data_IF_269468061204
#
_entry.id   IF_269468061204
#
_cell.length_a   1.000
_cell.length_b   1.000
_cell.length_c   1.000
_cell.angle_alpha   90.00
_cell.angle_beta   90.00
_cell.angle_gamma   90.00
#
_symmetry.space_group_name_H-M   'P 1'
#
loop_
_entity.id
_entity.type
_entity.pdbx_description
1 polymer ?
#
# COMPACT_ATOMS: atom_id res chain seq x y z
N UNK A 1 29.09 37.54 -94.25
CA UNK A 1 30.54 37.63 -93.88
C UNK A 1 31.15 36.53 -93.31
N UNK A 2 32.49 36.01 -93.38
CA UNK A 2 33.32 34.81 -93.08
C UNK A 2 34.19 34.83 -91.67
N UNK A 3 34.24 33.70 -91.34
CA UNK A 3 35.80 33.36 -90.32
C UNK A 3 35.23 32.89 -88.86
N UNK A 4 35.18 32.04 -88.51
CA UNK A 4 36.32 30.79 -88.17
C UNK A 4 36.87 30.65 -86.81
N UNK A 5 36.45 29.55 -86.14
CA UNK A 5 37.89 29.13 -84.94
C UNK A 5 37.98 29.85 -83.50
N UNK A 6 38.24 29.61 -82.33
CA UNK A 6 38.74 28.23 -81.98
C UNK A 6 38.34 27.90 -80.85
N UNK A 7 38.04 26.65 -80.24
CA UNK A 7 38.66 26.45 -78.67
C UNK A 7 38.71 26.77 -77.24
N UNK A 8 37.58 25.84 -76.59
CA UNK A 8 38.67 25.34 -75.45
C UNK A 8 37.46 24.90 -74.84
N UNK A 9 37.94 23.75 -74.05
CA UNK A 9 37.56 22.13 -72.97
C UNK A 9 37.60 23.18 -71.66
N UNK A 10 37.10 23.79 -70.61
CA UNK A 10 37.13 23.27 -69.39
C UNK A 10 35.76 22.55 -68.85
N UNK A 11 36.47 21.47 -68.65
CA UNK A 11 35.46 20.15 -67.48
C UNK A 11 35.48 20.81 -66.28
N UNK A 12 34.18 22.00 -65.62
CA UNK A 12 33.90 21.99 -64.25
C UNK A 12 33.46 20.76 -63.83
N UNK A 13 34.20 19.96 -62.95
CA UNK A 13 33.68 19.07 -61.76
C UNK A 13 33.11 19.65 -60.79
N UNK A 14 31.83 20.06 -60.50
CA UNK A 14 31.12 20.52 -59.12
C UNK A 14 30.56 19.62 -58.58
N UNK A 15 31.41 19.07 -57.22
CA UNK A 15 31.18 18.11 -56.29
C UNK A 15 29.70 17.97 -55.76
N UNK A 16 29.05 17.70 -55.83
CA UNK A 16 27.57 17.65 -55.15
C UNK A 16 27.89 17.24 -53.67
N UNK A 17 28.02 18.19 -52.75
CA UNK A 17 28.07 17.87 -51.33
C UNK A 17 26.32 17.41 -50.70
N UNK A 18 26.08 16.53 -51.17
CA UNK A 18 24.58 16.27 -50.48
C UNK A 18 24.94 16.30 -49.05
N UNK A 19 24.58 17.38 -48.32
CA UNK A 19 24.15 17.57 -46.62
C UNK A 19 23.30 16.71 -46.12
N UNK A 20 23.71 15.69 -45.68
CA UNK A 20 23.22 15.16 -44.67
C UNK A 20 22.34 15.41 -43.70
N UNK A 21 21.61 16.39 -43.10
CA UNK A 21 20.58 16.41 -42.02
C UNK A 21 20.65 15.51 -41.28
N UNK A 22 21.30 15.42 -40.63
CA UNK A 22 21.26 14.49 -39.33
C UNK A 22 20.46 15.05 -38.14
N UNK A 23 19.17 15.21 -38.83
CA UNK A 23 18.02 15.45 -37.55
C UNK A 23 18.36 14.33 -36.11
N UNK A 24 19.51 15.20 -35.49
CA UNK A 24 19.60 14.50 -33.79
C UNK A 24 18.28 14.82 -33.43
N UNK A 25 17.38 13.45 -33.19
CA UNK A 25 16.55 13.13 -32.47
C UNK A 25 16.61 13.38 -31.05
N UNK A 26 16.09 14.00 -30.23
CA UNK A 26 16.86 14.55 -29.07
C UNK A 26 16.96 12.98 -28.31
N UNK A 27 17.97 12.81 -28.24
CA UNK A 27 18.27 11.23 -27.19
C UNK A 27 17.70 12.09 -25.97
N UNK A 28 16.39 11.58 -25.83
CA UNK A 28 15.78 11.78 -24.25
C UNK A 28 16.45 10.34 -23.85
N UNK A 29 18.19 10.03 -23.15
CA UNK A 29 17.94 8.60 -22.43
C UNK A 29 16.70 9.12 -20.94
N UNK A 30 16.30 8.33 -21.13
CA UNK A 30 15.31 8.04 -19.62
C UNK A 30 16.51 8.57 -18.50
N UNK A 31 16.39 9.61 -18.20
CA UNK A 31 16.90 10.37 -17.53
C UNK A 31 16.35 10.00 -16.06
N UNK A 32 16.98 9.42 -15.00
CA UNK A 32 16.86 9.13 -13.81
C UNK A 32 17.63 10.18 -12.85
N UNK A 33 16.28 10.83 -11.76
CA UNK A 33 16.94 12.10 -10.77
C UNK A 33 17.70 10.76 -9.66
N UNK A 34 18.67 10.70 -9.52
CA UNK A 34 19.34 10.06 -7.90
C UNK A 34 19.19 11.18 -6.81
N UNK A 35 17.99 10.25 -5.66
CA UNK A 35 18.16 11.44 -4.58
C UNK A 35 18.88 10.28 -3.46
N UNK A 36 19.82 11.20 -2.57
CA UNK A 36 20.69 10.25 -1.72
C UNK A 36 20.57 11.81 -0.72
N UNK A 37 19.71 11.71 0.62
CA UNK A 37 20.15 12.87 1.34
C UNK A 37 18.38 13.45 1.47
N UNK A 38 18.51 14.83 1.96
CA UNK A 38 17.26 15.88 1.71
C UNK A 38 17.10 16.86 1.19
N UNK A 39 15.80 16.71 0.56
CA UNK A 39 15.39 17.71 -0.81
C UNK A 39 14.25 18.81 -0.07
N UNK A 40 13.97 19.37 -0.43
CA UNK A 40 12.81 20.23 -0.32
C UNK A 40 12.19 20.62 -1.19
N UNK A 41 10.93 21.47 -1.37
CA UNK A 41 10.30 21.61 -2.40
C UNK A 41 10.34 22.16 -3.49
N UNK A 42 10.91 21.26 -4.79
CA UNK A 42 11.36 21.51 -6.04
C UNK A 42 10.16 20.32 -6.86
N UNK A 43 10.50 20.67 -8.62
CA UNK A 43 9.54 19.72 -9.29
C UNK A 43 10.73 19.08 -9.68
N UNK A 44 10.50 17.57 -9.84
CA UNK A 44 11.69 16.80 -10.71
C UNK A 44 10.68 16.29 -12.29
N UNK A 45 11.09 17.03 -12.88
CA UNK A 45 10.40 16.34 -14.39
C UNK A 45 11.34 15.26 -14.71
N UNK A 46 11.42 13.87 -14.18
CA UNK A 46 12.08 12.85 -14.38
C UNK A 46 11.57 12.14 -13.39
N UNK A 47 11.84 10.65 -13.76
CA UNK A 47 11.88 9.57 -12.96
C UNK A 47 12.91 9.74 -11.68
N UNK A 48 12.45 9.57 -10.38
CA UNK A 48 13.51 9.46 -9.13
C UNK A 48 13.64 7.89 -8.63
N UNK A 49 15.28 7.93 -8.38
CA UNK A 49 15.55 6.84 -7.85
C UNK A 49 16.05 6.62 -6.08
N UNK A 50 16.05 6.52 -5.26
CA UNK A 50 16.93 6.09 -4.21
C UNK A 50 17.94 5.44 -4.15
N UNK A 51 19.23 5.62 -4.69
CA UNK A 51 19.98 4.53 -4.40
C UNK A 51 19.95 3.11 -3.39
N UNK A 52 20.40 1.72 -3.61
CA UNK A 52 20.39 0.59 -2.78
C UNK A 52 21.06 1.60 -1.79
N UNK A 53 20.61 1.08 -0.44
CA UNK A 53 21.20 1.18 1.03
C UNK A 53 20.94 2.57 1.47
N UNK A 54 20.35 3.78 0.69
CA UNK A 54 20.57 5.21 0.76
C UNK A 54 19.04 5.47 1.33
N UNK A 55 19.13 6.71 2.20
CA UNK A 55 18.19 7.25 2.43
C UNK A 55 18.25 8.92 1.68
N UNK A 56 16.41 9.07 1.20
CA UNK A 56 16.50 10.31 0.90
C UNK A 56 14.98 10.59 1.35
N UNK A 57 15.33 12.13 2.22
CA UNK A 57 13.71 12.39 2.79
C UNK A 57 13.57 14.05 1.91
N UNK A 58 12.55 13.58 1.25
CA UNK A 58 11.56 15.10 0.36
C UNK A 58 10.78 15.36 1.43
N UNK A 59 10.91 17.05 1.21
CA UNK A 59 9.65 18.44 1.93
C UNK A 59 9.16 18.90 0.86
N UNK A 60 8.26 18.87 0.55
CA UNK A 60 7.38 19.40 -0.66
C UNK A 60 7.47 19.17 -2.02
N UNK A 61 8.74 18.25 -2.11
CA UNK A 61 8.67 18.04 -3.33
C UNK A 61 7.81 17.42 -4.61
N UNK A 62 7.64 17.57 -5.42
CA UNK A 62 6.71 16.93 -6.96
C UNK A 62 7.95 16.28 -7.72
N UNK A 63 7.00 15.16 -7.80
CA UNK A 63 8.26 13.96 -8.80
C UNK A 63 6.99 13.52 -10.34
N UNK A 64 7.36 14.10 -11.24
CA UNK A 64 6.82 14.11 -12.50
C UNK A 64 6.94 12.74 -13.05
N UNK A 65 7.80 11.91 -12.91
CA UNK A 65 7.62 10.82 -13.12
C UNK A 65 7.95 9.62 -12.10
N UNK A 66 7.74 8.12 -12.55
CA UNK A 66 7.99 7.02 -11.46
C UNK A 66 9.15 7.30 -10.44
N UNK A 67 9.04 6.99 -9.14
CA UNK A 67 9.92 6.38 -8.03
C UNK A 67 10.33 5.02 -7.80
N UNK A 68 11.43 4.59 -7.52
CA UNK A 68 12.05 3.63 -7.52
C UNK A 68 12.73 3.88 -5.79
N UNK A 69 12.26 3.01 -4.84
CA UNK A 69 13.20 3.21 -3.42
C UNK A 69 13.86 1.74 -4.08
N UNK A 70 15.28 1.34 -4.26
CA UNK A 70 15.95 0.54 -4.51
C UNK A 70 16.04 -0.38 -2.87
N UNK A 71 16.88 -1.73 -3.23
CA UNK A 71 17.03 -2.66 -2.17
C UNK A 71 17.45 -2.16 -0.91
N UNK A 72 17.31 -1.67 -0.09
CA UNK A 72 17.37 -1.56 1.36
C UNK A 72 17.55 0.07 0.97
N UNK A 73 16.69 0.50 0.38
CA UNK A 73 16.51 2.07 0.41
C UNK A 73 15.71 2.87 1.33
N UNK A 74 15.57 3.90 1.56
CA UNK A 74 14.73 4.74 2.20
C UNK A 74 14.33 5.75 1.74
N UNK A 75 12.54 5.75 1.45
CA UNK A 75 12.25 7.21 0.83
C UNK A 75 11.46 7.65 2.10
N UNK A 76 11.35 9.06 2.86
CA UNK A 76 10.02 9.83 3.13
C UNK A 76 10.00 11.11 2.44
N UNK A 77 8.56 11.17 2.12
CA UNK A 77 8.46 12.36 1.35
C UNK A 77 7.15 12.88 2.33
N UNK A 78 6.93 14.13 2.64
CA UNK A 78 6.41 14.63 3.17
C UNK A 78 5.49 16.16 2.83
N UNK A 79 4.48 16.08 2.85
CA UNK A 79 3.76 17.36 1.82
C UNK A 79 4.30 17.11 0.13
N UNK A 80 4.41 15.95 -0.76
CA UNK A 80 5.02 15.93 -1.62
C UNK A 80 3.88 15.48 -2.83
N UNK A 81 4.42 15.02 -3.83
CA UNK A 81 3.59 14.85 -5.05
C UNK A 81 3.97 13.73 -5.85
N UNK A 82 3.45 12.37 -6.07
CA UNK A 82 4.05 11.45 -6.59
C UNK A 82 2.95 11.23 -8.19
N UNK A 83 3.09 11.84 -9.52
CA UNK A 83 2.59 11.90 -10.64
C UNK A 83 2.43 10.32 -10.77
N UNK A 84 3.69 9.61 -10.61
CA UNK A 84 3.80 8.26 -11.31
C UNK A 84 3.45 7.00 -10.77
N UNK A 85 4.21 6.30 -10.04
CA UNK A 85 4.30 4.89 -10.14
C UNK A 85 5.28 4.68 -8.35
N UNK A 86 5.19 4.51 -7.44
CA UNK A 86 6.42 4.35 -6.71
C UNK A 86 6.44 2.38 -6.34
N UNK A 87 7.64 1.88 -6.66
CA UNK A 87 7.79 1.07 -6.63
C UNK A 87 9.12 1.11 -5.50
N UNK A 88 8.72 -0.06 -4.18
CA UNK A 88 9.75 -0.50 -3.25
C UNK A 88 9.95 -1.75 -3.26
N UNK A 89 11.29 -2.25 -3.66
CA UNK A 89 12.47 -2.83 -3.69
C UNK A 89 12.36 -3.45 -2.32
N UNK A 90 13.08 -5.23 -2.57
CA UNK A 90 13.41 -5.96 -1.23
C UNK A 90 13.87 -4.51 -0.41
N UNK A 91 13.73 -5.07 1.44
CA UNK A 91 14.53 -4.44 1.96
C UNK A 91 13.79 -2.90 1.97
N UNK A 92 13.14 -2.53 1.16
CA UNK A 92 13.52 -0.98 0.85
C UNK A 92 12.21 -0.43 2.34
N UNK A 93 12.01 0.59 2.05
CA UNK A 93 11.07 1.84 2.76
C UNK A 93 10.33 3.17 2.53
N UNK A 94 9.32 3.02 2.08
CA UNK A 94 8.83 4.31 1.79
C UNK A 94 7.78 4.62 2.48
N UNK A 95 7.60 5.78 3.21
CA UNK A 95 6.63 6.27 4.34
C UNK A 95 6.41 7.93 3.81
N UNK A 96 4.96 8.20 3.07
CA UNK A 96 4.48 9.35 2.94
C UNK A 96 3.79 9.67 3.50
N UNK A 97 3.97 11.07 4.42
CA UNK A 97 3.13 11.79 4.78
C UNK A 97 2.51 12.85 4.22
N UNK A 98 1.32 13.11 4.39
CA UNK A 98 0.22 14.64 3.58
C UNK A 98 0.59 14.90 2.32
N UNK A 99 0.91 13.41 1.38
CA UNK A 99 1.54 13.54 0.06
C UNK A 99 0.50 12.77 -0.65
N UNK A 100 0.54 12.91 -2.06
CA UNK A 100 0.03 12.29 -2.93
C UNK A 100 0.60 11.25 -3.88
N UNK A 101 -0.36 10.10 -4.07
CA UNK A 101 0.70 9.28 -5.02
C UNK A 101 -0.40 9.12 -6.13
N UNK A 102 -0.28 8.83 -7.76
CA UNK A 102 -1.63 9.34 -8.55
C UNK A 102 -1.61 7.82 -8.87
N UNK A 103 -0.83 6.93 -9.04
CA UNK A 103 -1.31 5.90 -9.94
C UNK A 103 -1.24 4.56 -8.93
N UNK A 104 0.31 4.32 -8.34
CA UNK A 104 0.09 2.73 -7.63
C UNK A 104 1.59 3.19 -6.83
N UNK A 105 1.37 2.06 -5.17
CA UNK A 105 2.21 1.69 -4.64
C UNK A 105 2.47 0.29 -5.09
N UNK A 106 3.73 -0.35 -5.38
CA UNK A 106 4.03 -2.06 -5.43
C UNK A 106 5.65 -1.79 -4.47
N UNK A 107 4.89 -2.61 -3.04
CA UNK A 107 6.30 -3.27 -2.13
C UNK A 107 6.44 -4.37 -2.79
N UNK A 108 7.44 -4.70 -3.21
CA UNK A 108 8.22 -5.94 -3.77
C UNK A 108 9.09 -6.91 -2.32
N UNK A 109 8.35 -6.74 -1.20
CA UNK A 109 9.05 -7.74 -0.50
C UNK A 109 10.52 -6.80 0.38
N UNK A 110 9.70 -4.90 0.86
CA UNK A 110 10.17 -4.07 1.59
C UNK A 110 9.81 -4.31 3.05
N UNK A 111 10.30 -3.79 4.15
CA UNK A 111 10.24 -4.01 5.06
C UNK A 111 9.09 -3.42 5.77
N UNK A 112 8.86 -2.14 5.50
CA UNK A 112 7.72 -1.44 5.47
C UNK A 112 7.19 -0.20 4.09
N UNK A 113 5.58 -0.18 4.42
CA UNK A 113 5.67 0.95 3.44
C UNK A 113 4.58 1.76 4.31
N UNK A 114 4.25 2.68 4.59
CA UNK A 114 3.97 3.74 5.69
C UNK A 114 3.24 5.15 4.89
N UNK A 115 1.52 5.57 4.89
CA UNK A 115 0.87 6.29 4.58
C UNK A 115 0.01 6.97 5.17
N UNK A 116 0.34 8.22 5.49
CA UNK A 116 -0.84 8.47 6.52
C UNK A 116 -0.77 10.17 6.06
N UNK A 117 -2.13 10.78 6.61
CA UNK A 117 -2.80 12.03 5.63
C UNK A 117 -2.81 12.20 4.62
N UNK A 118 -2.79 10.99 3.96
CA UNK A 118 -2.25 11.37 2.52
C UNK A 118 -3.54 10.27 1.28
N UNK A 119 -3.44 11.58 0.78
CA UNK A 119 -5.01 11.46 -0.28
C UNK A 119 -4.30 10.73 -1.67
N UNK A 120 -4.34 9.45 -1.45
CA UNK A 120 -3.66 8.52 -2.62
C UNK A 120 -5.21 8.04 -3.66
N UNK A 121 -4.63 8.62 -5.16
CA UNK A 121 -5.71 7.45 -6.50
C UNK A 121 -4.86 6.53 -6.37
N UNK A 122 -3.78 6.09 -5.88
CA UNK A 122 -2.75 5.22 -5.60
C UNK A 122 -4.19 3.65 -5.58
N UNK A 123 -3.44 2.43 -6.07
CA UNK A 123 -3.57 1.14 -5.53
C UNK A 123 -2.71 0.48 -4.47
N UNK A 124 -2.66 0.10 -3.92
CA UNK A 124 -1.60 -0.65 -2.98
C UNK A 124 -1.21 -1.75 -2.57
N UNK A 125 0.01 -2.38 -3.48
CA UNK A 125 -0.04 -3.98 -3.90
C UNK A 125 1.01 -4.51 -3.01
N UNK A 126 1.28 -5.60 -1.96
CA UNK A 126 2.36 -5.65 -1.33
C UNK A 126 2.57 -7.39 -2.37
N UNK A 127 3.39 -7.57 -2.85
CA UNK A 127 3.92 -8.94 -3.47
C UNK A 127 5.04 -9.76 -2.92
N UNK A 128 4.77 -10.65 -2.86
CA UNK A 128 6.30 -11.88 -2.13
C UNK A 128 7.16 -11.51 -3.86
N UNK A 129 8.39 -11.28 -3.66
CA UNK A 129 10.20 -11.53 -4.30
C UNK A 129 10.85 -12.90 -3.78
N UNK A 130 11.53 -13.23 -4.39
CA UNK A 130 12.18 -14.09 -4.14
C UNK A 130 13.79 -13.95 -3.29
N UNK A 131 13.78 -14.11 -1.82
CA UNK A 131 14.53 -13.09 -1.02
C UNK A 131 13.70 -12.33 -0.13
N UNK A 132 12.76 -11.56 -0.56
CA UNK A 132 11.98 -10.48 -0.51
C UNK A 132 11.36 -10.67 1.43
N UNK A 133 11.16 -9.79 1.95
CA UNK A 133 10.78 -9.72 3.22
C UNK A 133 9.49 -10.18 3.13
N UNK A 134 8.88 -11.24 4.03
CA UNK A 134 7.87 -11.88 3.67
C UNK A 134 6.62 -10.93 4.76
N UNK A 135 7.34 -10.49 5.97
CA UNK A 135 6.94 -10.39 7.60
C UNK A 135 7.08 -8.29 7.83
N UNK A 136 7.21 -8.06 6.31
CA UNK A 136 7.19 -6.32 6.24
C UNK A 136 5.70 -5.89 6.45
N UNK A 137 5.65 -4.89 6.45
CA UNK A 137 4.20 -4.10 6.89
C UNK A 137 4.01 -3.68 5.65
N UNK A 138 2.55 -2.90 5.38
CA UNK A 138 2.03 -2.04 4.55
C UNK A 138 0.75 -1.21 5.43
N UNK A 139 0.52 -0.08 5.62
CA UNK A 139 0.04 0.49 6.62
C UNK A 139 -0.27 1.84 6.09
N UNK A 140 -1.82 2.61 6.12
CA UNK A 140 -2.65 3.61 5.75
C UNK A 140 -3.37 3.58 6.74
N UNK A 141 -2.95 5.44 7.18
CA UNK A 141 -3.47 5.53 8.42
C UNK A 141 -3.82 7.24 7.97
N UNK A 142 -5.36 7.26 8.39
CA UNK A 142 -6.01 8.96 7.96
C UNK A 142 -6.09 8.92 6.02
N UNK A 143 -5.31 8.20 5.47
CA UNK A 143 -6.04 8.37 4.15
C UNK A 143 -6.63 7.80 3.36
N UNK A 144 -6.66 8.12 1.40
CA UNK A 144 -7.15 7.23 1.38
C UNK A 144 -6.92 6.45 -0.20
N UNK A 145 -7.34 5.73 -0.31
CA UNK A 145 -6.53 4.54 -1.64
C UNK A 145 -8.04 3.98 -2.21
N UNK A 146 -7.30 3.49 -3.56
CA UNK A 146 -7.80 3.25 -4.17
C UNK A 146 -8.47 1.72 -4.53
N UNK A 147 -7.83 0.74 -3.94
CA UNK A 147 -7.70 -0.60 -3.41
C UNK A 147 -6.48 -0.69 -2.62
N UNK A 148 -6.65 -2.31 -2.05
CA UNK A 148 -5.77 -2.95 -1.40
C UNK A 148 -5.42 -4.52 -2.00
N UNK A 149 -4.33 -4.58 -2.48
CA UNK A 149 -4.42 -5.98 -2.84
C UNK A 149 -2.81 -6.63 -2.09
N UNK A 150 -2.76 -7.64 -1.01
CA UNK A 150 -1.95 -8.00 -0.29
C UNK A 150 -1.65 -9.57 -0.33
N UNK A 151 -0.30 -9.77 -1.05
CA UNK A 151 0.03 -11.29 -0.74
C UNK A 151 0.92 -11.73 0.38
N UNK A 152 2.05 -10.68 0.94
CA UNK A 152 2.57 -10.68 2.04
C UNK A 152 2.30 -9.92 2.90
N UNK A 153 3.13 -9.58 4.07
CA UNK A 153 3.06 -8.92 5.25
C UNK A 153 2.26 -8.23 6.17
N UNK A 154 2.41 -7.87 7.28
CA UNK A 154 1.38 -7.42 8.01
C UNK A 154 0.25 -5.67 7.25
N UNK A 155 -0.42 -5.87 6.58
CA UNK A 155 -1.89 -4.97 6.41
C UNK A 155 -2.14 -4.06 7.42
N UNK A 156 -2.71 -3.17 7.83
CA UNK A 156 -3.08 -2.34 9.17
C UNK A 156 -3.68 -1.03 7.89
N UNK A 157 -5.33 -0.82 8.17
CA UNK A 157 -5.96 0.25 7.72
C UNK A 157 -6.24 1.24 8.81
N UNK A 158 -6.52 2.41 9.29
CA UNK A 158 -6.90 3.17 9.91
C UNK A 158 -7.57 4.67 9.98
N UNK A 159 -8.59 5.08 10.37
CA UNK A 159 -8.63 6.48 9.89
C UNK A 159 -9.49 6.32 8.41
N UNK A 160 -9.32 5.34 7.77
CA UNK A 160 -8.52 5.66 6.41
C UNK A 160 -9.78 5.02 5.14
N UNK A 161 -9.80 5.29 3.94
CA UNK A 161 -10.96 5.00 2.82
C UNK A 161 -10.34 4.52 1.70
N UNK A 162 -10.64 2.94 1.92
CA UNK A 162 -10.63 1.79 0.48
C UNK A 162 -11.67 2.30 -0.88
N UNK A 163 -11.49 2.79 -1.69
CA UNK A 163 -12.39 3.37 -2.90
C UNK A 163 -13.04 2.31 -3.49
N UNK A 164 -12.22 0.97 -3.15
CA UNK A 164 -12.59 -0.31 -4.32
C UNK A 164 -12.24 -1.63 -3.52
N UNK A 165 -12.02 -2.97 -4.05
CA UNK A 165 -11.69 -3.86 -3.04
C UNK A 165 -10.57 -4.18 -2.39
N UNK A 166 -10.74 -4.53 -1.18
CA UNK A 166 -9.22 -4.89 -0.17
C UNK A 166 -9.31 -6.65 -0.60
N UNK A 167 -8.63 -6.89 -1.04
CA UNK A 167 -8.04 -8.42 -0.81
C UNK A 167 -6.70 -8.27 -0.60
N UNK A 168 -6.93 -9.39 0.73
CA UNK A 168 -5.37 -10.18 1.32
C UNK A 168 -5.22 -11.63 1.10
N UNK A 169 -4.50 -12.46 0.49
CA UNK A 169 -4.09 -13.66 0.62
C UNK A 169 -3.01 -14.36 1.17
N UNK A 170 -2.98 -14.91 2.15
CA UNK A 170 -1.46 -15.73 2.82
C UNK A 170 -0.45 -14.48 3.91
N UNK A 171 -1.10 -13.50 3.85
CA UNK A 171 -0.76 -12.02 4.48
C UNK A 171 -0.41 -12.37 6.18
N UNK A 172 0.55 -11.40 6.80
CA UNK A 172 0.73 -11.75 8.52
C UNK A 172 -0.52 -11.57 9.12
N UNK A 173 -0.76 -10.49 8.99
CA UNK A 173 -2.34 -9.74 9.45
C UNK A 173 -3.02 -8.68 8.62
N UNK A 174 -4.43 -8.76 9.00
CA UNK A 174 -5.08 -7.88 8.13
C UNK A 174 -6.12 -6.94 9.45
N UNK A 175 -6.04 -5.91 9.79
CA UNK A 175 -6.53 -5.01 10.74
C UNK A 175 -6.86 -3.96 10.01
N UNK A 176 -8.31 -3.66 10.27
CA UNK A 176 -9.18 -2.10 9.71
C UNK A 176 -9.66 -2.09 10.87
N UNK A 177 -9.71 -0.80 11.09
CA UNK A 177 -10.01 0.29 12.02
C UNK A 177 -10.87 1.44 11.71
N UNK A 178 -11.64 2.04 12.15
CA UNK A 178 -12.52 3.07 11.75
C UNK A 178 -12.17 3.39 10.63
N UNK A 179 -12.40 2.47 9.11
CA UNK A 179 -12.34 2.81 7.56
C UNK A 179 -13.56 2.49 7.26
N UNK A 180 -13.74 3.07 6.05
CA UNK A 180 -14.84 2.39 4.59
C UNK A 180 -13.86 1.61 3.50
N UNK A 181 -14.29 0.62 3.38
CA UNK A 181 -13.97 0.14 2.40
C UNK A 181 -14.88 -0.09 1.34
N UNK A 182 -15.16 0.53 0.02
CA UNK A 182 -16.87 0.94 -0.52
C UNK A 182 -15.99 -0.36 -1.93
N UNK A 183 -16.26 -1.68 -1.62
CA UNK A 183 -16.38 -3.11 -2.38
C UNK A 183 -16.20 -3.84 -1.24
N UNK A 184 -15.64 -5.28 -1.84
CA UNK A 184 -15.82 -6.08 -1.15
C UNK A 184 -14.23 -6.14 -0.53
N UNK A 185 -13.94 -6.93 0.98
CA UNK A 185 -13.15 -7.00 1.78
C UNK A 185 -12.79 -8.69 1.64
N UNK A 186 -12.07 -8.99 1.11
CA UNK A 186 -11.69 -9.97 1.53
C UNK A 186 -10.24 -10.66 2.10
N UNK A 187 -10.40 -11.77 2.60
CA UNK A 187 -8.93 -12.15 3.34
C UNK A 187 -8.75 -13.46 3.69
N UNK A 188 -7.84 -13.88 3.04
CA UNK A 188 -7.85 -15.14 2.73
C UNK A 188 -6.51 -15.78 3.50
N UNK A 189 -6.48 -16.94 4.38
CA UNK A 189 -5.10 -17.46 5.51
C UNK A 189 -4.27 -16.24 6.07
N UNK A 190 -5.00 -15.78 6.62
CA UNK A 190 -4.31 -14.52 7.36
C UNK A 190 -3.29 -15.68 8.40
N UNK A 191 -1.81 -15.62 8.77
CA UNK A 191 -0.86 -16.55 9.44
C UNK A 191 -1.57 -16.11 10.97
N UNK A 192 -1.25 -14.81 11.23
CA UNK A 192 -1.61 -14.40 12.45
C UNK A 192 -2.68 -13.47 12.91
N UNK A 193 -3.45 -13.10 12.12
CA UNK A 193 -4.54 -13.24 12.95
C UNK A 193 -5.42 -11.75 11.12
N UNK A 194 -6.46 -11.55 12.42
CA UNK A 194 -7.38 -10.18 11.31
C UNK A 194 -7.88 -9.52 12.14
N UNK A 195 -8.18 -8.07 12.19
CA UNK A 195 -9.81 -7.46 12.80
C UNK A 195 -10.24 -6.44 12.01
N UNK A 196 -11.29 -6.42 12.20
CA UNK A 196 -12.60 -5.60 10.91
C UNK A 196 -13.33 -4.81 12.67
N UNK A 197 -13.19 -3.61 12.61
CA UNK A 197 -13.78 -2.90 14.05
C UNK A 197 -13.92 -1.24 13.23
N UNK A 198 -14.56 -0.83 14.06
CA UNK A 198 -15.26 0.28 13.64
C UNK A 198 -15.72 0.80 12.50
N UNK A 199 -15.58 0.01 11.64
CA UNK A 199 -15.65 0.18 10.01
C UNK A 199 -16.97 -0.11 9.37
N UNK A 200 -16.80 0.41 8.15
CA UNK A 200 -18.08 0.23 7.01
C UNK A 200 -17.46 -0.64 5.56
N UNK A 201 -17.70 -1.38 5.59
CA UNK A 201 -17.47 -2.61 4.17
C UNK A 201 -18.88 -2.72 3.36
N UNK A 202 -19.26 -1.38 2.12
CA UNK A 202 -19.98 -0.88 1.37
C UNK A 202 -19.58 -2.78 -0.11
N UNK A 203 -20.24 -3.58 0.80
CA UNK A 203 -19.61 -4.80 0.09
C UNK A 203 -19.93 -5.92 0.98
N UNK A 204 -19.29 -7.10 0.36
CA UNK A 204 -19.32 -8.61 1.48
C UNK A 204 -18.09 -8.13 2.32
N UNK A 205 -18.03 -8.84 3.46
CA UNK A 205 -16.53 -8.92 4.20
C UNK A 205 -16.21 -10.35 4.18
N UNK A 206 -15.41 -10.74 3.96
CA UNK A 206 -14.97 -12.22 4.35
C UNK A 206 -13.41 -12.60 4.67
N UNK A 207 -13.51 -13.11 5.79
CA UNK A 207 -12.02 -14.13 6.70
C UNK A 207 -12.29 -15.55 6.53
N UNK A 208 -11.63 -16.16 5.99
CA UNK A 208 -11.67 -17.58 5.12
C UNK A 208 -10.18 -18.27 5.40
N UNK A 209 -9.93 -19.00 5.94
CA UNK A 209 -8.83 -19.95 6.57
C UNK A 209 -7.85 -19.30 7.86
N UNK A 210 -7.11 -19.81 7.92
CA UNK A 210 -5.65 -18.92 8.69
C UNK A 210 -5.45 -20.01 9.87
N UNK A 211 -4.25 -19.52 10.72
CA UNK A 211 -3.75 -19.93 12.61
C UNK A 211 -4.25 -19.23 12.67
N UNK A 212 -4.13 -17.57 12.70
CA UNK A 212 -4.48 -16.32 13.82
C UNK A 212 -5.96 -16.51 13.80
N UNK A 213 -6.31 -15.46 15.22
CA UNK A 213 -7.38 -15.52 15.59
C UNK A 213 -8.52 -14.29 14.85
N UNK A 214 -9.66 -14.20 14.77
CA UNK A 214 -9.82 -13.35 13.82
C UNK A 214 -11.18 -12.85 14.72
N UNK A 215 -11.29 -11.36 14.97
CA UNK A 215 -11.77 -10.44 15.28
C UNK A 215 -12.74 -9.77 14.43
N UNK A 216 -14.58 -9.75 14.66
CA UNK A 216 -14.99 -8.95 13.73
C UNK A 216 -16.18 -8.04 14.87
N UNK A 217 -15.70 -6.72 14.80
CA UNK A 217 -16.39 -6.40 15.92
C UNK A 217 -15.67 -6.03 17.19
N UNK A 218 -16.50 -5.48 18.31
CA UNK A 218 -16.32 -5.83 19.26
C UNK A 218 -17.54 -6.23 20.65
N UNK A 219 -17.49 -6.78 21.19
CA UNK A 219 -18.80 -6.73 22.59
C UNK A 219 -18.57 -5.39 23.41
N UNK A 220 -19.89 -5.49 24.38
CA UNK A 220 -20.14 -4.92 25.04
C UNK A 220 -19.01 -3.82 25.87
N UNK A 221 -17.62 -3.81 25.86
CA UNK A 221 -16.43 -2.85 26.46
C UNK A 221 -16.35 -1.63 25.95
N UNK A 222 -16.05 -0.55 26.52
CA UNK A 222 -15.52 0.47 26.75
C UNK A 222 -13.92 0.48 26.15
N UNK A 223 -13.74 0.89 25.03
CA UNK A 223 -11.93 0.59 24.28
C UNK A 223 -12.35 0.02 22.83
N UNK A 224 -11.96 -1.27 22.88
CA UNK A 224 -11.43 -1.94 21.74
C UNK A 224 -12.88 -1.97 20.80
N UNK A 225 -13.16 -1.30 19.88
CA UNK A 225 -14.11 -1.50 18.76
C UNK A 225 -15.28 -1.20 19.24
N UNK A 226 -15.16 -0.24 19.90
CA UNK A 226 -16.33 0.56 20.67
C UNK A 226 -17.51 0.59 20.15
N UNK A 227 -17.37 0.85 18.55
CA UNK A 227 -18.73 1.62 17.68
C UNK A 227 -19.16 -0.03 16.87
N UNK A 228 -20.39 0.43 16.38
CA UNK A 228 -20.60 -0.93 15.63
C UNK A 228 -20.06 -0.92 13.99
N UNK A 229 -19.73 -2.12 13.32
CA UNK A 229 -19.22 -2.29 12.17
C UNK A 229 -20.51 -2.32 11.01
N UNK A 230 -20.61 -1.98 9.91
CA UNK A 230 -22.00 -2.32 9.00
C UNK A 230 -21.09 -2.82 8.05
N UNK A 231 -21.84 -3.93 7.23
CA UNK A 231 -21.26 -4.75 6.38
C UNK A 231 -22.63 -4.61 5.48
N UNK A 232 -22.20 -4.10 3.99
CA UNK A 232 -24.15 -3.93 2.98
C UNK A 232 -24.31 -5.42 3.00
N UNK A 233 -23.91 -6.34 2.24
CA UNK A 233 -23.31 -7.79 1.84
C UNK A 233 -23.77 -8.44 2.67
N UNK A 234 -23.14 -10.17 2.85
CA UNK A 234 -22.93 -11.08 3.43
C UNK A 234 -21.52 -11.06 4.56
N UNK A 235 -21.73 -11.45 5.85
CA UNK A 235 -20.27 -11.28 6.64
C UNK A 235 -20.26 -12.93 6.86
N UNK A 236 -19.55 -13.25 6.29
CA UNK A 236 -18.47 -15.06 6.34
C UNK A 236 -17.19 -15.24 7.07
N UNK A 237 -17.17 -15.67 8.21
CA UNK A 237 -15.43 -15.96 8.91
C UNK A 237 -15.67 -17.62 8.88
N UNK A 238 -14.76 -18.03 8.36
CA UNK A 238 -14.82 -19.58 7.93
C UNK A 238 -13.41 -20.38 7.97
N UNK A 239 -13.62 -21.18 8.34
CA UNK A 239 -12.21 -22.49 8.11
C UNK A 239 -10.99 -21.53 9.11
N UNK A 240 -11.02 -20.69 10.30
CA UNK A 240 -9.92 -20.04 10.99
C UNK A 240 -10.24 -20.84 12.02
N UNK A 241 -8.66 -21.33 12.52
CA UNK A 241 -7.91 -22.25 13.07
C UNK A 241 -7.46 -21.91 14.60
N UNK A 242 -7.18 -20.21 14.63
CA UNK A 242 -6.75 -18.95 15.95
C UNK A 242 -8.13 -19.11 16.91
N UNK A 243 -9.35 -19.23 16.56
CA UNK A 243 -10.56 -19.11 17.04
C UNK A 243 -11.53 -17.12 16.28
N UNK A 244 -12.88 -17.40 16.44
CA UNK A 244 -13.35 -16.30 15.87
C UNK A 244 -14.02 -15.74 16.92
N UNK A 245 -14.27 -14.27 16.74
CA UNK A 245 -15.39 -13.47 17.96
C UNK A 245 -15.99 -12.58 16.53
N UNK A 246 -17.28 -12.63 17.09
CA UNK A 246 -18.32 -11.64 16.02
C UNK A 246 -19.22 -11.05 16.87
N UNK A 247 -18.89 -10.00 17.02
CA UNK A 247 -20.27 -9.22 17.67
C UNK A 247 -20.24 -7.75 17.25
N UNK A 248 -21.61 -7.08 17.44
CA UNK A 248 -21.82 -5.69 17.17
C UNK A 248 -21.67 -5.49 15.96
N UNK A 249 -21.98 -6.19 15.04
CA UNK A 249 -22.31 -6.01 13.54
C UNK A 249 -23.77 -5.47 13.04
N UNK A 250 -23.84 -4.72 11.69
CA UNK A 250 -24.88 -4.59 11.35
C UNK A 250 -24.79 -5.35 9.68
N UNK A 251 -25.33 -6.60 9.45
CA UNK A 251 -24.88 -7.39 8.24
C UNK A 251 -26.15 -7.50 7.08
N UNK A 252 -26.27 -6.49 6.04
CA UNK A 252 -26.87 -6.69 5.35
C UNK A 252 -27.44 -7.79 4.12
N UNK A 253 -26.50 -8.67 4.41
CA UNK A 253 -26.86 -9.93 3.59
C UNK A 253 -26.78 -11.30 5.05
N UNK A 254 -26.30 -12.38 5.02
CA UNK A 254 -26.05 -13.55 5.52
C UNK A 254 -24.93 -13.67 6.47
N UNK A 255 -24.93 -13.99 7.62
CA UNK A 255 -24.17 -14.18 8.74
C UNK A 255 -23.65 -15.28 8.51
N UNK A 256 -22.08 -15.69 8.26
CA UNK A 256 -21.49 -17.56 7.96
C UNK A 256 -20.79 -17.47 8.94
N UNK A 257 -20.38 -18.52 10.35
CA UNK A 257 -19.44 -18.40 11.22
C UNK A 257 -19.07 -20.06 11.09
N UNK A 258 -18.95 -21.09 10.01
CA UNK A 258 -18.95 -22.31 10.26
C UNK A 258 -17.01 -22.56 9.68
N UNK A 259 -16.90 -24.08 10.14
CA UNK A 259 -15.92 -24.52 10.04
C UNK A 259 -14.18 -24.27 10.94
N UNK A 260 -15.10 -23.67 11.68
CA UNK A 260 -14.10 -22.77 12.87
C UNK A 260 -13.67 -23.54 13.89
N UNK A 261 -12.63 -23.72 14.30
CA UNK A 261 -11.85 -24.56 15.32
C UNK A 261 -11.02 -23.30 16.32
N UNK A 262 -11.53 -23.04 17.50
CA UNK A 262 -12.62 -23.50 18.48
C UNK A 262 -13.90 -22.94 17.16
N UNK A 263 -14.67 -23.73 17.71
CA UNK A 263 -16.35 -22.90 17.29
C UNK A 263 -16.35 -21.48 17.49
N UNK A 264 -16.72 -20.34 16.72
CA UNK A 264 -16.96 -19.08 16.85
C UNK A 264 -17.84 -18.92 17.66
N UNK A 265 -17.19 -17.58 18.58
CA UNK A 265 -18.24 -17.11 19.51
C UNK A 265 -18.75 -16.02 19.12
N UNK A 266 -20.30 -16.07 18.36
CA UNK A 266 -20.44 -15.38 17.78
C UNK A 266 -21.61 -14.35 19.70
N UNK A 267 -21.73 -13.05 19.59
CA UNK A 267 -22.78 -12.40 20.29
C UNK A 267 -23.54 -12.04 19.64
N UNK A 268 -25.09 -11.79 20.88
CA UNK A 268 -25.72 -11.15 20.92
C UNK A 268 -26.34 -9.70 20.26
N UNK A 269 -25.47 -9.34 20.09
CA UNK A 269 -25.66 -7.22 18.87
C UNK A 269 -25.78 -7.35 17.78
N UNK A 270 -25.16 -8.95 17.20
CA UNK A 270 -25.25 -8.90 15.82
C UNK A 270 -26.41 -8.38 14.79
N UNK A 271 -27.00 -7.67 14.40
CA UNK A 271 -28.18 -7.50 14.12
C UNK A 271 -28.29 -7.68 11.98
N UNK A 272 -28.32 -9.05 12.04
CA UNK A 272 -28.19 -9.69 10.54
C UNK A 272 -29.76 -9.62 10.03
N UNK A 273 -29.56 -9.25 8.35
CA UNK A 273 -31.02 -8.97 7.61
C UNK A 273 -31.46 -10.89 7.02
N UNK A 274 -30.11 -11.23 6.22
CA UNK A 274 -30.46 -12.32 6.01
C UNK A 274 -30.56 -13.66 7.16
N UNK A 275 -29.75 -14.76 6.67
CA UNK A 275 -29.47 -16.10 7.70
C UNK A 275 -28.67 -15.74 8.17
N UNK A 276 -29.12 -16.37 9.50
CA UNK A 276 -27.48 -16.79 10.64
C UNK A 276 -27.23 -18.61 10.49
N UNK A 277 -25.87 -18.83 9.74
CA UNK A 277 -25.41 -19.79 9.67
C UNK A 277 -24.27 -20.29 10.42
N UNK A 278 -24.85 -20.44 11.96
CA UNK A 278 -23.69 -20.71 12.84
C UNK A 278 -23.69 -22.51 13.19
N UNK A 279 -22.02 -23.02 13.25
CA UNK A 279 -22.38 -23.88 14.34
C UNK A 279 -22.76 -23.65 15.68
N UNK A 280 -23.20 -24.69 16.55
CA UNK A 280 -23.41 -24.71 18.27
C UNK A 280 -22.74 -23.40 18.47
N UNK A 281 -23.34 -22.63 18.81
CA UNK A 281 -23.11 -21.27 19.47
C UNK A 281 -22.17 -21.20 20.88
N UNK A 282 -21.34 -21.57 21.18
CA UNK A 282 -20.47 -20.90 22.15
C UNK A 282 -20.78 -19.58 22.90
N UNK A 283 -21.93 -19.13 23.40
CA UNK A 283 -21.89 -18.04 23.84
C UNK A 283 -21.28 -17.79 25.06
N UNK A 284 -20.15 -16.42 24.65
CA UNK A 284 -18.96 -16.04 25.63
C UNK A 284 -19.23 -14.88 25.14
N UNK A 285 -19.28 -13.91 25.84
CA UNK A 285 -18.27 -12.63 25.96
C UNK A 285 -16.98 -12.59 25.77
N UNK A 286 -16.76 -12.02 24.72
CA UNK A 286 -15.49 -11.69 24.42
C UNK A 286 -14.26 -11.40 25.72
N UNK A 287 -13.32 -12.62 25.38
CA UNK A 287 -12.22 -12.62 26.52
C UNK A 287 -11.46 -11.29 27.04
N UNK A 288 -11.18 -11.07 27.84
CA UNK A 288 -10.45 -9.72 28.24
C UNK A 288 -8.99 -9.93 27.74
N UNK A 289 -8.73 -10.92 27.56
CA UNK A 289 -7.23 -11.50 27.07
C UNK A 289 -7.23 -11.18 25.73
N UNK A 290 -8.16 -11.58 24.84
CA UNK A 290 -8.32 -11.35 23.86
C UNK A 290 -7.93 -10.25 23.16
N UNK A 291 -9.05 -8.94 23.54
CA UNK A 291 -8.91 -7.95 23.79
C UNK A 291 -7.28 -6.76 24.09
N UNK A 292 -7.05 -7.56 24.77
CA UNK A 292 -5.52 -6.94 25.52
C UNK A 292 -4.47 -7.44 24.25
N UNK A 293 -4.73 -8.40 24.19
CA UNK A 293 -3.90 -8.96 23.06
C UNK A 293 -3.91 -8.37 21.81
N UNK A 294 -5.12 -7.76 20.99
CA UNK A 294 -5.50 -6.68 20.20
C UNK A 294 -5.09 -5.93 20.54
N UNK A 295 -5.15 -4.66 21.49
CA UNK A 295 -5.16 -3.59 21.80
C UNK A 295 -3.47 -3.52 22.02
N UNK A 296 -2.82 -4.47 22.50
CA UNK A 296 -1.02 -4.64 22.13
C UNK A 296 -0.51 -4.72 21.39
N UNK A 297 -1.33 -5.20 20.08
CA UNK A 297 -1.04 -5.50 18.90
C UNK A 297 -1.29 -4.17 18.02
N UNK A 298 -1.91 -3.22 17.98
CA UNK A 298 -1.86 -1.80 17.68
C UNK A 298 -0.61 -1.06 18.66
N UNK A 299 -0.59 -0.93 19.62
CA UNK A 299 0.58 -0.12 20.02
C UNK A 299 2.11 -0.50 19.64
N UNK A 300 2.38 -1.90 19.62
CA UNK A 300 3.18 -2.56 18.84
C UNK A 300 3.15 -1.66 17.44
N UNK A 301 2.58 -1.55 16.50
CA UNK A 301 2.24 -1.18 15.15
C UNK A 301 3.29 0.31 15.27
N UNK A 302 2.45 1.24 16.29
CA UNK A 302 3.18 2.76 16.05
C UNK A 302 4.58 2.88 16.37
N UNK A 303 4.52 1.84 17.03
CA UNK A 303 6.38 1.89 17.67
C UNK A 303 7.27 1.52 16.58
N UNK A 304 6.96 0.72 15.87
CA UNK A 304 7.52 0.06 14.71
C UNK A 304 7.86 1.02 13.40
N UNK A 305 6.73 1.99 13.18
CA UNK A 305 6.64 2.91 12.70
C UNK A 305 7.84 4.11 13.05
N UNK A 306 7.87 4.58 14.40
CA UNK A 306 8.19 5.23 14.72
C UNK A 306 9.65 5.35 14.88
N UNK A 307 10.34 4.05 15.18
CA UNK A 307 11.51 3.47 14.96
C UNK A 307 11.53 3.78 13.62
N UNK A 308 11.08 3.02 12.82
CA UNK A 308 11.55 3.04 11.19
C UNK A 308 12.02 4.42 10.82
N UNK A 309 11.01 5.60 11.17
CA UNK A 309 11.16 6.77 10.58
C UNK A 309 12.30 7.57 11.20
N UNK A 310 12.08 7.64 12.21
CA UNK A 310 13.99 8.33 13.09
C UNK A 310 14.96 7.87 13.12
N UNK A 311 14.74 6.65 12.47
CA UNK A 311 16.48 5.74 11.72
C UNK A 311 16.53 6.27 10.50
N UNK A 312 15.49 6.66 9.58
CA UNK A 312 16.28 6.24 8.27
C UNK A 312 15.82 7.87 7.65
N UNK A 313 15.57 8.99 8.59
CA UNK A 313 15.21 10.35 8.61
C UNK A 313 16.68 11.06 9.13
N UNK A 314 17.02 10.72 10.27
CA UNK A 314 18.66 11.08 10.95
C UNK A 314 19.35 10.38 9.83
N UNK A 315 19.81 9.31 9.28
CA UNK A 315 20.52 8.67 8.00
C UNK A 315 20.62 10.04 6.55
N UNK A 316 19.57 10.12 6.37
CA UNK A 316 18.99 10.86 5.21
C UNK A 316 19.45 12.65 5.79
N UNK A 317 19.40 13.39 6.70
CA UNK A 317 19.88 13.82 6.90
C UNK A 317 21.23 14.31 6.90
N UNK A 318 22.07 12.93 7.58
CA UNK A 318 23.29 12.91 7.86
C UNK A 318 24.04 12.68 6.24
N UNK A 319 23.31 12.11 5.01
CA UNK A 319 23.44 11.66 3.89
C UNK A 319 23.87 13.50 3.44
N UNK A 320 23.30 14.75 3.27
CA UNK A 320 23.32 16.25 3.34
C UNK A 320 22.27 16.22 1.75
N UNK A 321 22.71 17.18 1.18
CA UNK A 321 21.85 17.87 0.24
C UNK A 321 21.19 16.40 -0.96
N UNK A 322 19.96 16.24 -1.16
CA UNK A 322 19.62 14.84 -2.03
C UNK A 322 20.05 15.46 -3.53
N UNK A 323 20.81 16.38 -4.08
CA UNK A 323 20.72 17.13 -5.26
C UNK A 323 22.00 18.13 -5.31
#
# INVERSE_FOLDING_TARGET
MKLRNKVAAIATTALAVSGVTMTATPAQADLVTLCSGHGGAITLPTDLAVPAGKSCFLDGTVVQGDVTVRKGANLHIVGGEIEGRVTVQKDGYFDAQESSVSDRVVNRGSYGTYMEDSSAGAALRTVPVEGGNTDGFAYVVDSSVRSINAEVGAVYVSGSRVNGAFKADGVEYVDVYDSVVRGDLSVTAPNSGGILCDSEVIGAATYTGGSGPVAVGAGEKEGFCSSVNYVDGDLSVTGVSGGVYVDNNIVGGDLVTSGNTPTAQVGDHNRVRGDILTEEVALRTFSATVVEEFEAHEDGLAEEVEQARSETIEDAMAAGSAF
#
